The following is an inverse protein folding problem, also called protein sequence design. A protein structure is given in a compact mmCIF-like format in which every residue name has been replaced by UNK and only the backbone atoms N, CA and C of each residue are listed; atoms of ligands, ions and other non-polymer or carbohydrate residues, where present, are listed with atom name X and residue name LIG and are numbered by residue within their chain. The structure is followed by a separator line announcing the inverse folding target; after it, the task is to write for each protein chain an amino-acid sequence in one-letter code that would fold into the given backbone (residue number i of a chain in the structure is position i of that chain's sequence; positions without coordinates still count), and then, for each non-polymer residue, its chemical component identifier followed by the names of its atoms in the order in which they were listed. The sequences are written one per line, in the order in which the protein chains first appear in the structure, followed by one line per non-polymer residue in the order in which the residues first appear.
data_IF_956091395805
#
_entry.id   IF_956091395805
#
_cell.length_a   1.000
_cell.length_b   1.000
_cell.length_c   1.000
_cell.angle_alpha   90.00
_cell.angle_beta   90.00
_cell.angle_gamma   90.00
#
_symmetry.space_group_name_H-M   'P 1'
#
loop_
_entity.id
_entity.type
_entity.pdbx_description
1 polymer ?
#
# COMPACT_ATOMS: atom_id res chain seq x y z
N UNK A 1 21.66 47.18 1.61
CA UNK A 1 22.04 46.87 0.78
C UNK A 1 22.28 44.84 0.88
N UNK A 2 23.76 45.52 1.66
CA UNK A 2 24.38 43.59 1.70
C UNK A 2 23.66 42.94 2.77
N UNK A 3 23.12 43.23 3.87
CA UNK A 3 22.93 42.78 5.10
C UNK A 3 20.92 42.37 4.38
N UNK A 4 20.56 42.83 3.39
CA UNK A 4 19.14 42.73 3.13
C UNK A 4 19.17 41.17 1.99
N UNK A 5 20.59 41.51 1.30
CA UNK A 5 20.83 40.50 0.34
C UNK A 5 20.95 38.84 1.04
N UNK A 6 21.62 39.16 2.29
CA UNK A 6 22.47 37.96 3.15
C UNK A 6 20.90 37.50 3.76
N UNK A 7 20.21 38.22 4.33
CA UNK A 7 18.51 37.76 4.67
C UNK A 7 17.86 37.38 3.54
N UNK A 8 17.86 37.39 2.51
CA UNK A 8 17.04 36.75 1.23
C UNK A 8 17.82 35.40 1.25
N UNK A 9 19.10 35.18 0.99
CA UNK A 9 19.14 33.70 0.76
C UNK A 9 19.25 33.47 2.00
N UNK A 10 19.63 33.70 3.08
CA UNK A 10 19.48 32.95 4.25
C UNK A 10 18.18 32.38 4.27
N UNK A 11 16.90 33.03 3.88
CA UNK A 11 15.69 32.66 4.14
C UNK A 11 15.01 32.06 3.09
N UNK A 12 15.72 31.50 1.50
CA UNK A 12 15.25 30.91 0.37
C UNK A 12 16.04 29.55 0.84
N UNK A 13 17.74 29.63 1.59
CA UNK A 13 17.98 28.32 1.77
C UNK A 13 17.50 27.54 2.94
N UNK A 14 16.72 28.56 4.21
CA UNK A 14 15.88 27.70 4.94
C UNK A 14 14.70 26.97 4.51
N UNK A 15 14.21 27.99 3.47
CA UNK A 15 12.59 27.29 3.04
C UNK A 15 13.01 25.80 2.14
N UNK A 16 14.18 26.11 1.32
CA UNK A 16 14.45 25.13 0.18
C UNK A 16 14.69 23.87 1.28
N UNK A 17 15.60 23.87 2.68
CA UNK A 17 16.17 22.77 3.66
C UNK A 17 14.60 22.04 3.95
N UNK A 18 13.88 22.88 4.36
CA UNK A 18 12.21 22.79 4.99
C UNK A 18 11.67 21.44 3.79
N UNK A 19 11.69 22.52 2.56
CA UNK A 19 10.59 21.76 1.70
C UNK A 19 11.14 20.41 1.16
N UNK A 20 12.51 20.20 1.01
CA UNK A 20 13.66 18.86 0.82
C UNK A 20 13.05 17.75 1.69
N UNK A 21 13.43 18.87 3.34
CA UNK A 21 13.70 17.65 4.62
C UNK A 21 12.23 17.13 4.89
N UNK A 22 10.92 17.69 4.51
CA UNK A 22 9.96 17.36 3.95
C UNK A 22 9.17 16.56 3.19
N UNK A 23 9.76 16.11 1.99
CA UNK A 23 9.55 15.36 1.11
C UNK A 23 10.45 13.99 1.35
N UNK A 24 11.46 14.11 2.22
CA UNK A 24 12.12 12.58 2.47
C UNK A 24 11.21 11.65 3.23
N UNK A 25 11.02 12.24 4.41
CA UNK A 25 9.69 11.70 5.70
C UNK A 25 8.63 11.18 5.25
N UNK A 26 8.20 11.87 3.64
CA UNK A 26 6.66 11.35 3.17
C UNK A 26 7.12 10.35 2.62
N UNK A 27 8.37 10.25 1.92
CA UNK A 27 8.81 9.25 0.73
C UNK A 27 9.42 7.80 1.81
N UNK A 28 10.11 8.12 2.54
CA UNK A 28 10.28 6.84 3.99
C UNK A 28 9.08 6.16 4.42
N UNK A 29 7.78 7.34 5.17
CA UNK A 29 6.88 6.75 5.89
C UNK A 29 5.92 5.83 4.90
N UNK A 30 6.11 6.70 3.10
CA UNK A 30 4.46 5.75 2.19
C UNK A 30 5.57 4.38 1.87
N UNK A 31 7.04 4.49 1.98
CA UNK A 31 7.29 3.24 1.59
C UNK A 31 7.42 2.05 3.00
N UNK A 32 7.51 1.96 3.62
CA UNK A 32 7.08 1.47 5.30
C UNK A 32 5.26 1.06 5.12
N UNK A 33 4.67 1.93 4.73
CA UNK A 33 3.37 1.78 4.87
C UNK A 33 2.84 0.65 3.62
N UNK A 34 3.52 0.90 2.66
CA UNK A 34 3.50 0.54 1.41
C UNK A 34 4.00 -1.61 1.22
N UNK A 35 4.77 -1.87 2.64
CA UNK A 35 5.42 -2.84 2.27
C UNK A 35 4.41 -3.46 3.54
N UNK A 36 4.20 -3.02 4.48
CA UNK A 36 3.04 -3.09 5.89
C UNK A 36 1.74 -3.40 5.17
N UNK A 37 1.38 -2.69 3.79
CA UNK A 37 -0.05 -3.41 3.30
C UNK A 37 0.00 -4.53 2.34
N UNK A 38 1.50 -4.90 1.78
CA UNK A 38 1.74 -6.08 1.05
C UNK A 38 1.90 -7.24 1.93
N UNK A 39 2.20 -6.72 3.33
CA UNK A 39 2.39 -8.36 4.50
C UNK A 39 0.70 -8.36 4.07
N UNK A 40 -0.48 -7.31 4.92
CA UNK A 40 -1.32 -7.50 5.58
C UNK A 40 -2.41 -8.14 4.32
N UNK A 41 -2.18 -7.84 2.84
CA UNK A 41 -2.78 -9.04 1.67
C UNK A 41 -2.52 -10.19 1.68
N UNK A 42 -1.23 -10.53 2.23
CA UNK A 42 -0.83 -11.99 1.78
C UNK A 42 -1.26 -12.41 3.42
N UNK A 43 -0.83 -11.79 4.55
CA UNK A 43 -1.93 -12.88 5.56
C UNK A 43 -3.06 -12.79 5.60
N UNK A 44 -3.66 -12.00 5.06
CA UNK A 44 -5.18 -12.05 4.21
C UNK A 44 -5.74 -13.30 3.53
N UNK A 45 -4.81 -13.70 2.62
CA UNK A 45 -4.76 -14.85 1.62
C UNK A 45 -4.22 -15.93 2.72
N UNK A 46 -3.25 -16.23 3.47
CA UNK A 46 -2.90 -17.66 4.20
C UNK A 46 -4.28 -17.58 4.74
N UNK A 47 -5.00 -16.61 5.67
CA UNK A 47 -6.07 -16.74 6.49
C UNK A 47 -7.23 -17.46 5.74
N UNK A 48 -7.41 -17.05 4.81
CA UNK A 48 -8.94 -17.59 3.59
C UNK A 48 -7.86 -19.35 3.56
N UNK A 49 -6.61 -19.20 3.07
CA UNK A 49 -6.54 -20.51 2.74
C UNK A 49 -6.13 -21.75 4.11
N UNK A 50 -5.96 -21.08 5.60
CA UNK A 50 -6.05 -22.03 6.66
C UNK A 50 -7.65 -22.07 6.99
N UNK A 51 -8.90 -21.49 6.33
CA UNK A 51 -9.82 -21.50 6.96
C UNK A 51 -10.45 -22.91 5.73
N UNK A 52 -10.04 -22.77 4.48
CA UNK A 52 -10.41 -23.76 3.34
C UNK A 52 -9.70 -25.14 3.98
N UNK A 53 -8.14 -25.33 4.28
CA UNK A 53 -7.69 -26.61 5.13
C UNK A 53 -8.78 -27.14 6.28
N UNK A 54 -8.97 -26.08 7.09
CA UNK A 54 -9.58 -26.78 8.21
C UNK A 54 -11.23 -27.04 7.65
N UNK A 55 -11.88 -26.76 7.27
CA UNK A 55 -12.96 -27.01 5.80
C UNK A 55 -13.28 -27.80 5.55
N UNK A 56 -11.79 -28.42 4.74
CA UNK A 56 -11.32 -29.49 4.48
C UNK A 56 -11.42 -30.73 5.19
N UNK A 57 -10.49 -30.72 6.37
CA UNK A 57 -10.37 -31.47 7.57
C UNK A 57 -11.97 -32.25 7.56
N UNK A 58 -12.79 -31.25 8.19
CA UNK A 58 -13.88 -31.23 8.78
C UNK A 58 -15.17 -32.26 7.89
N UNK A 59 -14.43 -32.46 6.55
CA UNK A 59 -15.01 -33.10 5.67
C UNK A 59 -14.68 -34.57 5.99
N UNK A 60 -13.90 -34.97 6.28
CA UNK A 60 -12.77 -36.53 6.54
C UNK A 60 -13.92 -37.09 7.00
N UNK A 61 -14.23 -38.59 6.79
CA UNK A 61 -15.20 -39.31 7.71
C UNK A 61 -14.59 -39.88 9.22
N UNK A 62 -13.33 -39.56 9.30
CA UNK A 62 -12.62 -39.78 10.69
C UNK A 62 -12.43 -38.46 11.20
N UNK A 63 -12.62 -37.41 10.81
CA UNK A 63 -12.40 -36.54 11.66
C UNK A 63 -13.40 -36.10 13.13
N UNK A 64 -12.02 -36.56 14.28
CA UNK A 64 -12.55 -36.59 15.75
C UNK A 64 -13.20 -35.64 16.42
N UNK A 65 -13.96 -35.53 17.33
CA UNK A 65 -14.44 -34.81 18.04
C UNK A 65 -13.98 -33.26 18.35
N UNK A 66 -12.55 -33.36 18.72
CA UNK A 66 -11.40 -32.57 19.08
C UNK A 66 -11.20 -31.63 18.23
N UNK A 67 -10.98 -32.17 16.94
CA UNK A 67 -10.62 -31.75 15.53
C UNK A 67 -12.51 -30.92 14.99
N UNK A 68 -13.25 -31.71 15.30
CA UNK A 68 -14.57 -30.81 15.00
C UNK A 68 -14.92 -29.67 15.77
N UNK A 69 -14.54 -29.89 16.94
CA UNK A 69 -14.69 -28.65 17.96
C UNK A 69 -13.95 -27.32 17.91
N UNK A 70 -12.69 -27.85 17.72
CA UNK A 70 -11.18 -26.67 17.32
C UNK A 70 -11.49 -26.27 16.31
N UNK A 71 -11.66 -26.84 15.11
CA UNK A 71 -12.20 -26.41 13.85
C UNK A 71 -13.13 -25.08 13.59
N UNK A 72 -13.88 -25.50 14.12
CA UNK A 72 -14.94 -25.18 14.05
C UNK A 72 -14.91 -23.71 14.50
N UNK A 73 -14.88 -23.92 16.34
CA UNK A 73 -14.28 -22.26 16.94
C UNK A 73 -13.03 -21.36 15.84
N UNK A 74 -11.95 -22.18 15.43
CA UNK A 74 -10.93 -21.19 14.48
C UNK A 74 -11.26 -21.10 13.22
N UNK A 75 -12.06 -21.35 12.84
CA UNK A 75 -13.22 -20.65 11.32
C UNK A 75 -13.75 -19.54 11.78
N UNK A 76 -14.83 -19.81 12.85
CA UNK A 76 -15.83 -18.45 13.66
C UNK A 76 -14.58 -17.38 13.84
N UNK A 77 -13.01 -17.66 14.14
CA UNK A 77 -12.78 -16.68 14.88
C UNK A 77 -11.57 -15.83 13.69
N UNK A 78 -11.28 -17.11 12.58
CA UNK A 78 -10.94 -16.81 10.92
C UNK A 78 -11.68 -15.76 10.48
N UNK A 79 -13.12 -16.42 10.58
CA UNK A 79 -14.02 -15.57 9.79
C UNK A 79 -14.08 -13.88 10.24
N UNK A 80 -14.04 -13.70 11.44
CA UNK A 80 -14.05 -12.57 12.40
C UNK A 80 -12.76 -11.87 11.62
N UNK A 81 -11.82 -12.19 12.10
CA UNK A 81 -9.57 -11.97 12.17
C UNK A 81 -9.99 -11.07 10.33
N UNK A 82 -11.17 -12.37 9.41
CA UNK A 82 -10.72 -11.34 7.66
C UNK A 82 -11.92 -10.38 7.75
N UNK A 83 -12.61 -10.17 8.88
CA UNK A 83 -13.27 -8.54 8.51
C UNK A 83 -12.53 -7.25 8.71
N UNK A 84 -11.85 -7.92 10.32
CA UNK A 84 -10.70 -7.12 10.73
C UNK A 84 -9.42 -6.71 9.53
N UNK A 85 -8.95 -7.64 9.25
CA UNK A 85 -8.16 -7.19 8.16
C UNK A 85 -8.66 -6.68 6.86
N UNK A 86 -9.94 -7.21 6.00
CA UNK A 86 -10.99 -6.53 5.42
C UNK A 86 -10.90 -4.43 4.91
N UNK A 87 -10.68 -4.07 6.68
CA UNK A 87 -10.99 -2.81 7.06
C UNK A 87 -9.64 -2.25 7.43
N UNK A 88 -8.36 -2.91 8.30
CA UNK A 88 -7.50 -2.35 7.65
C UNK A 88 -6.90 -1.75 6.83
N UNK A 89 -6.97 -3.16 5.62
CA UNK A 89 -6.72 -3.28 4.28
C UNK A 89 -7.45 -1.71 3.76
N UNK A 90 -8.67 -1.36 3.96
CA UNK A 90 -9.11 -0.59 3.05
C UNK A 90 -8.11 0.92 4.10
N UNK A 91 -8.44 1.39 5.29
CA UNK A 91 -7.27 2.11 5.71
C UNK A 91 -6.00 2.33 5.52
N UNK A 92 -5.45 1.35 5.15
CA UNK A 92 -3.95 1.49 4.57
C UNK A 92 -4.26 1.93 3.17
N UNK A 93 -4.78 1.27 2.42
CA UNK A 93 -5.30 1.77 0.98
C UNK A 93 -5.17 3.36 1.26
N UNK A 94 -6.36 3.84 2.04
CA UNK A 94 -6.71 5.16 1.57
C UNK A 94 -5.33 6.05 2.44
N UNK A 95 -4.60 5.90 3.28
CA UNK A 95 -3.74 6.37 3.75
C UNK A 95 -2.51 6.22 2.39
N UNK A 96 -2.54 5.47 1.80
CA UNK A 96 -1.70 5.42 0.52
C UNK A 96 -2.35 6.37 -0.43
N UNK A 97 -3.54 6.96 -0.98
CA UNK A 97 -4.33 7.39 -1.96
C UNK A 97 -4.40 6.08 -2.89
N UNK A 98 -4.75 4.81 -2.91
CA UNK A 98 -4.73 3.80 -3.25
C UNK A 98 -6.35 3.19 -3.28
N UNK A 99 -6.69 2.84 -4.13
CA UNK A 99 -8.10 2.41 -4.29
C UNK A 99 -7.92 0.62 -4.01
N UNK A 100 -8.46 -0.29 -3.62
CA UNK A 100 -8.37 -0.93 -3.68
C UNK A 100 -8.56 -2.45 -5.04
N UNK A 101 -9.55 -1.48 -6.05
CA UNK A 101 -9.61 -2.57 -6.83
C UNK A 101 -8.01 -2.19 -7.94
N UNK A 102 -7.03 -2.08 -7.26
CA UNK A 102 -6.01 -2.74 -7.86
C UNK A 102 -5.57 -4.51 -7.51
N UNK A 103 -6.19 -5.29 -6.40
CA UNK A 103 -6.33 -6.34 -6.18
C UNK A 103 -6.35 -6.95 -6.70
N UNK A 104 -6.85 -6.82 -8.16
CA UNK A 104 -7.72 -8.14 -8.88
C UNK A 104 -7.12 -8.37 -10.41
N UNK A 105 -5.92 -7.22 -10.42
CA UNK A 105 -5.80 -7.75 -12.17
C UNK A 105 -3.95 -6.80 -12.15
N UNK A 106 -3.32 -7.75 -12.81
CA UNK A 106 -1.78 -7.28 -13.02
C UNK A 106 -0.68 -6.87 -12.00
N UNK A 107 0.01 -8.60 -11.75
CA UNK A 107 1.31 -8.46 -11.61
C UNK A 107 1.92 -7.72 -12.84
N UNK A 108 2.39 -6.04 -12.95
CA UNK A 108 3.36 -5.39 -13.77
C UNK A 108 3.19 -4.40 -13.92
N UNK A 109 4.21 -4.04 -13.03
CA UNK A 109 5.58 -2.87 -13.39
C UNK A 109 4.91 -1.71 -12.89
N UNK A 110 6.17 -1.24 -12.03
CA UNK A 110 6.09 0.21 -11.62
C UNK A 110 6.11 1.27 -13.06
N UNK A 111 5.20 2.07 -13.40
CA UNK A 111 4.60 3.09 -14.24
C UNK A 111 4.34 4.58 -12.91
N UNK A 112 5.83 5.23 -12.65
CA UNK A 112 5.14 6.56 -12.77
C UNK A 112 5.06 7.26 -13.69
N UNK A 113 4.00 7.93 -14.32
CA UNK A 113 3.55 8.92 -15.48
C UNK A 113 2.99 10.08 -14.75
N UNK A 114 4.12 10.87 -14.06
CA UNK A 114 4.10 12.65 -14.77
C UNK A 114 4.36 13.05 -15.79
N UNK A 115 3.71 12.97 -16.72
CA UNK A 115 3.75 13.65 -17.83
C UNK A 115 3.07 15.51 -18.24
N UNK A 116 4.49 16.27 -18.16
CA UNK A 116 4.94 17.28 -17.97
C UNK A 116 4.38 18.15 -19.57
N UNK A 117 3.59 19.14 -19.54
CA UNK A 117 2.85 19.64 -20.56
C UNK A 117 4.18 20.62 -20.83
N UNK A 118 4.97 20.42 -21.80
CA UNK A 118 5.56 21.53 -22.19
C UNK A 118 5.58 21.15 -24.07
N UNK A 119 4.59 22.10 -24.38
CA UNK A 119 4.37 22.64 -26.07
C UNK A 119 5.12 23.65 -26.26
N UNK A 120 6.44 23.26 -26.95
CA UNK A 120 7.54 24.00 -27.96
C UNK A 120 7.47 23.24 -29.09
N UNK A 121 7.11 24.50 -29.65
CA UNK A 121 7.08 23.93 -31.80
C UNK A 121 8.35 24.41 -32.54
N UNK A 122 8.78 23.67 -33.24
CA UNK A 122 10.14 24.16 -34.38
C UNK A 122 9.82 23.80 -35.70
N UNK A 123 8.81 24.18 -36.08
CA UNK A 123 8.66 23.64 -37.52
C UNK A 123 9.97 24.18 -38.55
N UNK A 124 10.52 22.97 -39.03
CA UNK A 124 11.86 23.57 -39.77
C UNK A 124 11.54 22.09 -40.99
N UNK A 125 11.26 22.69 -42.24
CA UNK A 125 11.06 21.44 -43.09
C UNK A 125 10.87 21.98 -44.19
N UNK A 126 12.17 21.55 -45.45
CA UNK A 126 12.49 22.41 -46.40
C UNK A 126 11.57 21.48 -47.43
N UNK A 127 11.11 22.48 -48.61
CA UNK A 127 10.94 21.98 -50.13
C UNK A 127 11.16 23.32 -51.28
#
# INVERSE_FOLDING_TARGET
MRQWKRILITTTLLSVSLFFGTQQIYAQASGHASVGLGHGEEGFLHLKEMIKHLEFGLKMPDAGQDLKSHSTTSIKHAREALKHYDEALKHANESLGRTRNQMMGGGEGSGSSHEEDSSDSHDEGSH
#
